data_IF_144523990918
#
_entry.id   IF_144523990918
#
_cell.length_a   1.000
_cell.length_b   1.000
_cell.length_c   1.000
_cell.angle_alpha   90.00
_cell.angle_beta   90.00
_cell.angle_gamma   90.00
#
_symmetry.space_group_name_H-M   'P 1'
#
loop_
_entity.id
_entity.type
_entity.pdbx_description
1 polymer ?
#
# COMPACT_ATOMS: atom_id res chain seq x y z
N UNK A 1 -13.91 -0.27 2.10
CA UNK A 1 -14.28 -0.40 1.01
C UNK A 1 -13.34 -2.05 0.22
N UNK A 2 -14.27 -2.46 -0.94
CA UNK A 2 -13.74 -3.85 -1.59
C UNK A 2 -12.83 -3.69 -2.86
N UNK A 3 -11.98 -3.50 -2.72
CA UNK A 3 -10.73 -3.17 -3.89
C UNK A 3 -11.73 -4.04 -5.47
N UNK A 4 -12.35 -4.42 -5.28
CA UNK A 4 -12.99 -5.37 -6.52
C UNK A 4 -13.89 -4.37 -6.98
N UNK A 5 -14.00 -3.62 -6.94
CA UNK A 5 -14.67 -2.30 -7.65
C UNK A 5 -14.17 -1.51 -8.36
N UNK A 6 -13.23 -0.65 -7.60
CA UNK A 6 -12.62 0.40 -8.28
C UNK A 6 -10.93 0.05 -9.51
N UNK A 7 -11.60 -0.72 -9.89
CA UNK A 7 -10.72 -1.24 -11.14
C UNK A 7 -11.60 -2.24 -12.04
N UNK A 8 -12.70 -2.53 -11.74
CA UNK A 8 -13.72 -2.82 -12.34
C UNK A 8 -14.76 -2.00 -12.85
N UNK A 9 -14.37 -0.86 -12.18
CA UNK A 9 -14.61 0.41 -12.89
C UNK A 9 -13.56 1.17 -13.49
N UNK A 10 -12.03 0.90 -13.99
CA UNK A 10 -11.72 1.46 -14.71
C UNK A 10 -11.72 0.87 -16.19
N UNK A 11 -12.14 -0.01 -16.57
CA UNK A 11 -12.63 -0.93 -17.06
C UNK A 11 -14.41 -0.37 -18.12
N UNK A 12 -15.30 -0.30 -17.00
CA UNK A 12 -16.71 1.07 -17.38
C UNK A 12 -15.85 2.09 -17.67
N UNK A 13 -15.19 2.91 -17.07
CA UNK A 13 -14.47 4.69 -17.70
C UNK A 13 -14.12 4.26 -18.93
N UNK A 14 -13.31 3.11 -19.37
CA UNK A 14 -12.54 3.18 -20.54
C UNK A 14 -13.51 2.58 -21.76
N UNK A 15 -14.85 2.16 -21.84
CA UNK A 15 -15.74 2.26 -22.55
C UNK A 15 -16.69 3.50 -22.62
N UNK A 16 -17.15 3.42 -21.87
CA UNK A 16 -18.04 4.87 -21.43
C UNK A 16 -17.67 5.91 -20.17
N UNK A 17 -16.97 6.80 -20.69
CA UNK A 17 -16.92 8.00 -19.94
C UNK A 17 -17.71 8.91 -19.42
N UNK A 18 -18.16 8.84 -18.25
CA UNK A 18 -19.08 9.12 -17.07
C UNK A 18 -18.92 10.91 -17.18
N UNK A 19 -19.55 11.31 -17.84
CA UNK A 19 -19.37 13.36 -17.55
C UNK A 19 -20.45 13.69 -17.97
N UNK A 20 -21.07 15.10 -17.17
CA UNK A 20 -22.23 15.86 -17.83
C UNK A 20 -22.28 16.63 -18.65
N UNK A 21 -22.05 16.01 -19.83
CA UNK A 21 -22.47 17.04 -20.93
C UNK A 21 -22.08 16.22 -22.11
N UNK A 22 -23.55 15.28 -22.35
CA UNK A 22 -23.78 14.35 -23.03
C UNK A 22 -23.77 14.91 -24.88
N UNK A 23 -23.47 16.51 -24.87
CA UNK A 23 -23.48 16.77 -26.14
C UNK A 23 -21.53 16.91 -26.65
N UNK A 24 -21.04 17.17 -25.57
CA UNK A 24 -19.78 17.82 -26.67
C UNK A 24 -18.96 16.59 -26.67
N UNK A 25 -19.55 15.40 -26.12
CA UNK A 25 -18.67 13.82 -26.71
C UNK A 25 -18.78 13.22 -27.45
N UNK A 26 -20.11 13.53 -28.12
CA UNK A 26 -20.76 12.43 -29.03
C UNK A 26 -19.53 12.69 -30.45
N UNK A 27 -18.80 13.46 -30.83
CA UNK A 27 -18.10 13.39 -32.14
C UNK A 27 -16.64 13.66 -31.54
N UNK A 28 -15.83 13.04 -30.40
CA UNK A 28 -14.60 13.22 -30.00
C UNK A 28 -14.14 11.78 -30.91
N UNK A 29 -12.76 11.37 -31.42
CA UNK A 29 -12.90 10.15 -32.24
C UNK A 29 -12.32 9.31 -30.82
N UNK A 30 -12.40 9.60 -29.71
CA UNK A 30 -12.60 8.46 -28.76
C UNK A 30 -14.03 8.20 -28.63
N UNK A 31 -15.19 8.29 -29.15
CA UNK A 31 -16.42 7.82 -28.43
C UNK A 31 -16.69 6.92 -29.58
N UNK A 32 -16.02 7.38 -30.92
CA UNK A 32 -16.13 6.54 -32.17
C UNK A 32 -15.42 4.77 -31.65
N UNK A 33 -14.09 5.03 -31.34
CA UNK A 33 -13.27 3.83 -30.97
C UNK A 33 -13.59 3.35 -29.97
N UNK A 34 -15.14 3.73 -29.09
CA UNK A 34 -15.21 3.37 -28.15
C UNK A 34 -16.63 2.29 -28.42
N UNK A 35 -17.12 2.57 -29.69
CA UNK A 35 -18.38 1.99 -29.83
C UNK A 35 -17.99 0.53 -30.91
N UNK A 36 -16.90 0.68 -31.71
CA UNK A 36 -16.44 0.42 -31.97
C UNK A 36 -15.50 -1.05 -31.17
N UNK A 37 -15.00 -0.66 -30.07
CA UNK A 37 -14.93 -1.62 -29.25
C UNK A 37 -16.06 -2.46 -28.43
N UNK A 38 -17.08 -1.95 -28.50
CA UNK A 38 -18.13 -2.46 -27.82
C UNK A 38 -19.12 -3.19 -28.59
N UNK A 39 -18.99 -2.53 -30.05
CA UNK A 39 -19.20 -3.77 -31.25
C UNK A 39 -18.64 -5.31 -31.35
N UNK A 40 -17.23 -4.88 -30.97
CA UNK A 40 -16.51 -6.26 -30.87
C UNK A 40 -16.30 -7.12 -29.94
N UNK A 41 -17.37 -6.55 -28.97
CA UNK A 41 -17.12 -7.48 -27.56
C UNK A 41 -18.71 -8.69 -27.82
N UNK A 42 -18.39 -9.87 -27.06
CA UNK A 42 -19.27 -11.06 -27.35
C UNK A 42 -20.70 -10.48 -26.27
N UNK A 43 -21.99 -11.12 -26.37
CA UNK A 43 -22.75 -11.07 -25.55
C UNK A 43 -22.17 -11.26 -23.59
N UNK A 44 -21.59 -12.94 -23.78
CA UNK A 44 -21.16 -12.83 -22.05
C UNK A 44 -20.42 -11.29 -21.91
N UNK A 45 -19.34 -11.05 -22.35
CA UNK A 45 -19.00 -9.83 -22.41
C UNK A 45 -19.97 -8.23 -22.15
N UNK A 46 -20.85 -7.87 -22.89
CA UNK A 46 -21.91 -7.28 -22.68
C UNK A 46 -22.66 -7.58 -21.76
N UNK A 47 -23.03 -8.66 -21.33
CA UNK A 47 -23.46 -8.90 -19.86
C UNK A 47 -22.71 -8.46 -18.71
N UNK A 48 -21.33 -8.99 -18.71
CA UNK A 48 -20.87 -8.56 -17.69
C UNK A 48 -20.52 -6.82 -17.39
N UNK A 49 -20.55 -5.86 -18.72
CA UNK A 49 -20.42 -4.69 -18.33
C UNK A 49 -21.86 -4.05 -18.18
N UNK A 50 -22.51 -4.77 -18.52
CA UNK A 50 -23.96 -4.04 -18.11
C UNK A 50 -24.51 -4.05 -16.58
N UNK A 51 -24.09 -5.82 -15.53
CA UNK A 51 -24.05 -5.95 -14.42
C UNK A 51 -23.42 -4.59 -13.85
N UNK A 52 -21.86 -4.72 -13.55
CA UNK A 52 -21.39 -3.87 -13.33
C UNK A 52 -21.74 -2.28 -13.09
N UNK A 53 -22.22 -1.59 -14.32
CA UNK A 53 -23.00 -0.65 -14.60
C UNK A 53 -24.09 -0.13 -13.84
N UNK A 54 -25.37 -1.47 -13.57
CA UNK A 54 -26.22 -1.94 -12.57
C UNK A 54 -25.69 -1.35 -11.05
N UNK A 55 -24.67 -2.24 -10.68
CA UNK A 55 -24.15 -2.30 -9.75
C UNK A 55 -23.80 -0.67 -9.29
N UNK A 56 -22.71 0.07 -10.26
CA UNK A 56 -22.10 1.50 -10.11
C UNK A 56 -23.62 2.45 -10.05
N UNK A 57 -24.75 2.22 -10.65
CA UNK A 57 -25.87 3.27 -10.43
C UNK A 57 -26.19 3.26 -9.11
N UNK A 58 -26.36 1.72 -8.73
CA UNK A 58 -26.69 1.71 -6.74
C UNK A 58 -25.72 2.40 -6.12
N UNK A 59 -24.55 2.65 -6.24
CA UNK A 59 -23.63 3.53 -5.49
C UNK A 59 -24.25 5.05 -5.02
N UNK A 60 -23.60 5.10 -3.95
CA UNK A 60 -23.97 6.51 -3.12
C UNK A 60 -23.41 7.30 -3.84
N UNK A 61 -23.82 8.74 -4.26
CA UNK A 61 -22.93 9.87 -4.93
C UNK A 61 -21.92 10.28 -4.21
N UNK A 62 -21.45 9.91 -2.76
CA UNK A 62 -20.14 10.09 -2.24
C UNK A 62 -19.14 9.00 -2.63
N UNK A 63 -19.63 7.66 -2.85
CA UNK A 63 -19.03 6.64 -3.37
C UNK A 63 -18.12 7.30 -4.83
N UNK A 64 -19.02 7.64 -5.48
CA UNK A 64 -19.33 7.28 -7.37
C UNK A 64 -18.35 8.83 -7.14
N UNK A 65 -18.81 10.17 -6.35
CA UNK A 65 -17.29 10.73 -6.40
C UNK A 65 -15.79 10.41 -6.18
N UNK A 66 -15.74 9.89 -5.07
CA UNK A 66 -14.50 9.10 -4.68
C UNK A 66 -13.90 8.43 -5.64
N UNK A 67 -14.63 7.49 -6.59
CA UNK A 67 -13.83 6.78 -7.40
C UNK A 67 -13.73 7.47 -9.06
N UNK A 68 -14.09 8.24 -9.30
CA UNK A 68 -14.29 9.58 -10.20
C UNK A 68 -12.82 10.33 -10.05
N UNK A 69 -12.64 10.79 -8.64
CA UNK A 69 -11.26 11.14 -8.72
C UNK A 69 -9.99 10.40 -8.80
N UNK A 70 -10.14 8.94 -8.11
CA UNK A 70 -9.45 8.09 -8.02
C UNK A 70 -8.86 7.65 -9.62
N UNK A 71 -10.16 7.50 -10.51
CA UNK A 71 -9.87 7.52 -11.80
C UNK A 71 -9.30 8.46 -12.66
N UNK A 72 -9.74 9.97 -11.85
CA UNK A 72 -8.67 10.81 -12.89
C UNK A 72 -6.84 11.14 -12.24
N UNK A 73 -7.17 11.01 -10.76
CA UNK A 73 -5.67 10.39 -9.85
C UNK A 73 -4.90 9.45 -11.38
N UNK A 74 -5.49 8.19 -11.24
CA UNK A 74 -4.60 7.15 -12.32
C UNK A 74 -4.75 7.36 -13.59
N UNK A 75 -5.32 7.88 -14.31
CA UNK A 75 -5.42 8.84 -15.39
C UNK A 75 -4.24 9.65 -15.98
N UNK A 76 -3.74 10.64 -14.32
CA UNK A 76 -2.75 11.36 -14.52
C UNK A 76 -1.49 10.61 -14.20
N UNK A 77 -1.32 9.61 -13.60
CA UNK A 77 0.18 8.68 -13.53
C UNK A 77 0.92 8.39 -15.10
N UNK A 78 2.08 8.74 -14.75
CA UNK A 78 2.90 8.36 -16.12
C UNK A 78 2.68 6.98 -16.16
N UNK A 79 2.77 6.88 -18.04
CA UNK A 79 2.54 5.50 -18.55
C UNK A 79 3.23 4.52 -17.55
N UNK A 80 4.47 4.47 -17.03
CA UNK A 80 5.07 3.22 -16.69
C UNK A 80 4.21 2.90 -15.25
N UNK A 81 4.43 4.25 -14.56
CA UNK A 81 2.92 3.50 -12.95
C UNK A 81 1.81 3.01 -13.64
N UNK A 82 1.54 3.09 -14.43
CA UNK A 82 -0.25 2.63 -15.11
C UNK A 82 0.37 1.12 -15.54
N UNK A 83 1.51 0.77 -16.54
CA UNK A 83 1.08 -0.24 -16.54
C UNK A 83 1.81 -1.42 -15.68
N UNK A 84 2.99 -0.59 -14.41
CA UNK A 84 3.00 -1.47 -12.90
C UNK A 84 1.60 -1.89 -12.14
N UNK A 85 0.69 -0.72 -11.85
CA UNK A 85 -0.37 -1.09 -11.29
C UNK A 85 -1.66 -1.74 -12.27
N UNK A 86 -1.44 -1.69 -13.50
CA UNK A 86 -2.26 -3.12 -14.50
C UNK A 86 -1.55 -4.46 -14.20
N UNK A 87 -0.20 -4.74 -14.28
CA UNK A 87 0.44 -6.12 -14.08
C UNK A 87 0.00 -6.62 -12.81
N UNK A 88 0.12 -5.37 -11.72
CA UNK A 88 -0.09 -6.18 -10.75
C UNK A 88 -1.03 -6.53 -9.83
N UNK A 89 -2.10 -5.51 -10.55
CA UNK A 89 -3.79 -6.39 -10.45
C UNK A 89 -4.11 -7.19 -11.35
N UNK A 90 -3.61 -7.16 -12.77
CA UNK A 90 -3.57 -8.90 -13.02
C UNK A 90 -3.18 -10.40 -12.10
N UNK A 91 -2.18 -9.85 -11.40
CA UNK A 91 -1.81 -10.48 -10.52
C UNK A 91 -2.45 -11.19 -9.20
N UNK A 92 -2.67 -10.33 -8.97
CA UNK A 92 -3.68 -10.10 -7.47
C UNK A 92 -5.48 -10.54 -8.24
N UNK A 93 -5.89 -10.64 -9.47
CA UNK A 93 -6.85 -10.98 -9.94
C UNK A 93 -6.21 -12.81 -9.88
N UNK A 94 -5.79 -13.78 -10.20
CA UNK A 94 -5.26 -14.82 -10.02
C UNK A 94 -4.91 -15.44 -8.92
N UNK A 95 -5.23 -14.50 -8.06
CA UNK A 95 -5.15 -14.97 -6.60
C UNK A 95 -6.07 -15.93 -6.09
N UNK A 96 -6.21 -16.95 -4.61
CA UNK A 96 -7.06 -17.46 -4.33
C UNK A 96 -7.95 -16.52 -3.14
N UNK A 97 -9.59 -16.65 -3.10
CA UNK A 97 -10.38 -15.53 -2.67
C UNK A 97 -9.79 -15.14 -1.58
N UNK A 98 -8.98 -16.32 -0.82
CA UNK A 98 -8.71 -15.89 0.73
C UNK A 98 -7.59 -15.08 0.85
N UNK A 99 -6.08 -15.51 -0.17
CA UNK A 99 -5.15 -14.64 -0.70
C UNK A 99 -5.63 -12.91 -0.75
N UNK A 100 -6.55 -12.78 -1.51
CA UNK A 100 -7.30 -11.60 -1.82
C UNK A 100 -7.43 -10.87 -0.86
N UNK A 101 -8.54 -11.85 0.08
CA UNK A 101 -9.16 -11.57 1.18
C UNK A 101 -7.74 -10.97 2.17
N UNK A 102 -6.98 -11.62 2.50
CA UNK A 102 -5.77 -11.24 3.59
C UNK A 102 -5.41 -9.76 2.63
N UNK A 103 -5.19 -10.19 1.76
CA UNK A 103 -4.61 -8.70 1.14
C UNK A 103 -5.46 -7.40 0.96
N UNK A 104 -6.47 -7.29 1.28
CA UNK A 104 -7.51 -6.69 1.96
C UNK A 104 -7.64 -6.37 3.16
N UNK A 105 -7.48 -7.59 3.97
CA UNK A 105 -7.46 -7.45 5.53
C UNK A 105 -6.27 -6.15 6.02
N UNK A 106 -5.07 -6.60 5.46
CA UNK A 106 -3.80 -6.09 5.70
C UNK A 106 -3.70 -4.30 4.71
N UNK A 107 -4.54 -4.17 3.89
CA UNK A 107 -4.82 -2.91 3.56
C UNK A 107 -5.46 -2.25 4.74
N UNK A 108 -6.63 -2.57 5.01
CA UNK A 108 -7.68 -1.73 5.69
C UNK A 108 -6.76 -1.37 7.12
N UNK A 109 -5.91 -2.38 7.47
CA UNK A 109 -5.04 -2.22 8.97
C UNK A 109 -4.09 -0.83 8.48
N UNK A 110 -3.51 -0.91 7.48
CA UNK A 110 -2.82 0.32 6.65
C UNK A 110 -3.61 1.72 6.52
N UNK A 111 -4.51 1.54 6.49
CA UNK A 111 -5.50 2.21 6.22
C UNK A 111 -6.19 3.52 7.48
N UNK A 112 -6.43 2.50 8.69
CA UNK A 112 -6.21 2.73 10.17
C UNK A 112 -4.85 3.25 10.85
N UNK A 113 -3.80 3.27 10.21
CA UNK A 113 -2.54 3.99 10.91
C UNK A 113 -2.75 5.42 10.60
N UNK A 114 -1.60 6.28 11.65
CA UNK A 114 -2.05 7.63 12.09
C UNK A 114 -1.12 7.69 10.89
N UNK A 115 -1.14 8.76 10.19
CA UNK A 115 0.27 9.56 9.23
C UNK A 115 1.87 9.44 9.64
N UNK A 116 1.98 9.25 10.63
CA UNK A 116 3.18 9.31 11.69
C UNK A 116 3.74 7.52 11.27
N UNK A 117 2.67 6.91 11.69
CA UNK A 117 3.15 5.50 11.33
C UNK A 117 3.41 4.81 10.45
N UNK A 118 2.32 5.24 9.08
CA UNK A 118 2.72 5.03 7.75
C UNK A 118 4.13 5.41 7.64
N UNK A 119 4.50 7.12 7.62
CA UNK A 119 5.81 7.39 7.17
C UNK A 119 7.11 6.85 7.93
N UNK A 120 7.13 6.01 9.12
CA UNK A 120 7.65 5.53 10.03
C UNK A 120 8.08 4.19 9.19
N UNK A 121 6.97 3.50 8.67
CA UNK A 121 6.98 2.23 7.79
C UNK A 121 8.04 2.63 6.15
N UNK A 122 7.79 3.41 5.99
CA UNK A 122 7.77 4.13 4.87
C UNK A 122 9.35 3.94 4.95
N UNK A 123 9.86 4.97 5.91
CA UNK A 123 11.39 4.87 5.66
C UNK A 123 11.99 3.91 6.61
N UNK A 124 11.37 2.88 7.16
CA UNK A 124 11.92 1.58 7.37
C UNK A 124 11.88 0.40 6.52
N UNK A 125 11.14 1.06 5.51
CA UNK A 125 11.25 -0.17 4.15
C UNK A 125 12.12 0.56 3.07
N UNK A 126 12.38 2.15 2.78
CA UNK A 126 13.32 2.55 1.96
C UNK A 126 14.92 2.30 2.52
N UNK A 127 14.89 2.44 3.52
CA UNK A 127 16.10 1.74 4.05
C UNK A 127 17.43 0.38 3.74
N UNK A 128 15.83 -0.57 4.34
CA UNK A 128 15.58 -1.83 3.51
C UNK A 128 16.10 -2.29 2.23
N UNK A 129 15.39 -1.44 1.52
CA UNK A 129 15.72 -1.69 0.10
C UNK A 129 17.19 -0.84 0.10
N UNK A 130 17.67 -0.14 0.40
CA UNK A 130 18.97 0.03 0.10
C UNK A 130 20.06 -0.57 0.82
N UNK A 131 19.89 -1.97 1.52
CA UNK A 131 20.91 -2.49 1.87
C UNK A 131 21.71 -3.45 0.87
N UNK A 132 22.67 -3.97 0.77
CA UNK A 132 23.11 -4.74 0.01
C UNK A 132 22.28 -6.14 0.03
N UNK A 133 22.29 -7.18 -1.05
CA UNK A 133 21.12 -8.15 -1.11
C UNK A 133 21.79 -8.90 0.09
N UNK A 134 22.52 -9.57 0.07
CA UNK A 134 23.50 -10.18 1.07
C UNK A 134 22.74 -9.98 2.16
N UNK A 135 22.86 -8.89 2.43
CA UNK A 135 22.11 -8.16 4.06
C UNK A 135 20.56 -8.37 4.10
N UNK A 136 19.90 -8.36 3.30
CA UNK A 136 18.87 -8.12 3.02
C UNK A 136 18.31 -10.20 3.04
N UNK A 137 19.06 -10.37 2.11
CA UNK A 137 18.48 -12.15 2.30
C UNK A 137 18.61 -12.84 3.47
N UNK A 138 19.36 -11.83 4.83
CA UNK A 138 20.08 -12.28 6.18
C UNK A 138 19.08 -12.34 6.88
N UNK A 139 18.52 -10.77 6.56
CA UNK A 139 17.82 -10.24 7.39
C UNK A 139 16.07 -11.26 6.56
N UNK A 140 15.31 -11.51 5.85
CA UNK A 140 14.58 -12.07 5.37
C UNK A 140 14.65 -13.43 6.19
N UNK A 141 15.59 -14.25 5.88
CA UNK A 141 16.00 -15.77 6.41
C UNK A 141 15.60 -15.51 7.89
N UNK A 142 16.22 -14.63 8.40
CA UNK A 142 16.08 -14.43 9.97
C UNK A 142 14.62 -14.35 10.24
N UNK A 143 13.59 -13.58 9.51
CA UNK A 143 13.12 -13.50 9.70
C UNK A 143 11.22 -14.88 9.55
N UNK A 144 12.06 -15.46 8.57
CA UNK A 144 11.45 -16.76 8.27
C UNK A 144 11.45 -17.43 9.23
N UNK A 145 12.31 -17.54 10.11
CA UNK A 145 13.18 -18.65 11.12
C UNK A 145 12.34 -17.98 12.50
N UNK A 146 12.19 -16.55 12.21
CA UNK A 146 11.80 -15.97 13.85
C UNK A 146 10.16 -16.61 13.59
N UNK A 147 9.24 -16.25 12.35
CA UNK A 147 7.65 -16.79 11.80
C UNK A 147 7.36 -18.39 12.36
N UNK A 148 8.58 -19.01 12.08
CA UNK A 148 8.52 -20.96 12.70
C UNK A 148 8.85 -20.62 13.95
N UNK A 149 8.80 -19.61 14.74
CA UNK A 149 9.06 -20.41 16.24
C UNK A 149 8.01 -20.00 16.56
N UNK A 150 7.43 -21.34 18.17
CA UNK A 150 6.44 -21.21 18.49
C UNK A 150 6.46 -19.66 19.51
N UNK A 151 4.46 -19.63 19.85
CA UNK A 151 4.30 -18.03 20.40
C UNK A 151 4.64 -17.66 21.75
N UNK A 152 4.99 -18.86 22.59
CA UNK A 152 5.42 -19.29 23.80
C UNK A 152 7.06 -18.98 23.80
N UNK A 153 7.71 -19.41 22.83
CA UNK A 153 9.42 -19.03 22.58
C UNK A 153 9.53 -17.51 21.89
N UNK A 154 8.82 -16.81 21.17
CA UNK A 154 8.64 -15.95 21.00
C UNK A 154 8.66 -14.62 21.79
N UNK A 155 7.77 -14.87 22.41
CA UNK A 155 7.48 -14.00 23.60
C UNK A 155 8.24 -14.06 25.08
N UNK A 156 8.88 -15.42 25.01
CA UNK A 156 10.38 -15.32 25.95
C UNK A 156 11.37 -14.72 25.53
N UNK A 157 11.46 -14.50 24.48
CA UNK A 157 12.88 -13.92 23.27
C UNK A 157 12.28 -12.62 23.35
N UNK A 158 11.40 -12.31 23.21
CA UNK A 158 10.68 -10.89 23.11
C UNK A 158 11.17 -9.96 24.58
N UNK A 159 11.01 -10.72 25.39
CA UNK A 159 10.84 -10.39 27.10
C UNK A 159 12.57 -10.20 27.47
N UNK A 160 13.24 -11.25 26.86
CA UNK A 160 14.79 -11.39 27.35
C UNK A 160 15.68 -9.89 26.42
N UNK A 161 15.11 -9.71 24.73
CA UNK A 161 15.18 -8.76 24.93
C UNK A 161 14.84 -7.24 25.16
N UNK A 162 14.01 -7.01 26.02
CA UNK A 162 12.84 -5.88 26.40
C UNK A 162 13.93 -5.59 27.51
N UNK A 163 14.29 -6.78 28.43
CA UNK A 163 14.61 -6.64 30.06
C UNK A 163 16.38 -6.28 29.40
N UNK A 164 17.14 -7.06 28.69
CA UNK A 164 18.31 -6.48 28.08
C UNK A 164 18.70 -5.16 27.98
N UNK A 165 17.54 -4.67 27.09
CA UNK A 165 17.92 -3.06 26.69
C UNK A 165 17.42 -2.15 27.55
N UNK A 166 16.25 -2.67 29.22
CA UNK A 166 16.30 -1.98 30.07
C UNK A 166 17.80 -1.80 30.66
N UNK A 167 17.89 -3.12 31.39
CA UNK A 167 18.95 -2.90 31.63
C UNK A 167 20.59 -2.13 31.16
N UNK A 168 20.32 -2.08 30.05
CA UNK A 168 21.76 -1.13 29.35
C UNK A 168 21.34 0.33 29.25
N UNK A 169 20.06 0.43 29.35
CA UNK A 169 19.61 1.85 29.39
C UNK A 169 20.01 2.53 30.91
N UNK A 170 19.57 1.42 32.14
CA UNK A 170 19.85 1.88 33.41
C UNK A 170 21.21 2.17 33.94
N UNK A 171 22.17 0.70 33.09
CA UNK A 171 23.37 1.16 33.13
C UNK A 171 24.37 2.49 32.33
N UNK A 172 23.34 2.87 31.34
CA UNK A 172 23.72 4.11 30.64
C UNK A 172 23.91 4.99 31.30
N UNK A 173 22.68 5.15 32.18
CA UNK A 173 21.99 6.33 33.53
C UNK A 173 22.37 6.72 34.36
N UNK A 174 23.15 5.63 35.01
CA UNK A 174 24.14 5.08 35.96
C UNK A 174 25.40 5.52 35.88
N UNK A 175 26.29 4.96 34.82
CA UNK A 175 27.58 5.93 34.05
C UNK A 175 27.41 7.51 33.59
N UNK A 176 26.12 7.96 33.41
CA UNK A 176 26.05 9.49 33.07
C UNK A 176 25.89 10.10 34.85
N UNK A 177 25.43 9.64 35.74
CA UNK A 177 25.52 10.53 36.98
C UNK A 177 26.40 10.17 37.97
N UNK A 178 27.37 9.33 37.62
CA UNK A 178 28.93 9.09 38.52
C UNK A 178 30.17 8.98 37.58
N UNK A 179 29.67 10.06 36.49
CA UNK A 179 30.35 10.71 35.65
C UNK A 179 31.09 11.83 36.18
N UNK A 180 32.45 11.85 36.81
CA UNK A 180 33.13 12.58 37.82
C UNK A 180 32.94 14.11 36.54
N UNK A 181 32.32 15.50 37.42
CA UNK A 181 32.17 16.52 36.33
C UNK A 181 33.61 17.11 36.68
N UNK A 182 34.14 17.50 35.23
CA UNK A 182 35.82 17.66 35.26
C UNK A 182 35.43 19.50 35.42
N UNK A 183 35.80 19.35 36.70
CA UNK A 183 35.91 20.87 37.44
C UNK A 183 37.62 21.25 37.02
N UNK A 184 37.60 21.85 36.28
CA UNK A 184 38.74 22.96 35.78
C UNK A 184 40.75 22.22 36.33
N UNK A 185 40.45 22.02 34.79
CA UNK A 185 41.98 21.78 34.49
C UNK A 185 42.12 23.36 33.52
N UNK A 186 41.97 24.12 34.55
CA UNK A 186 42.91 25.52 34.19
C UNK A 186 43.31 26.34 34.90
N UNK A 187 44.53 25.67 35.43
CA UNK A 187 45.51 26.63 36.56
C UNK A 187 46.96 26.05 37.24
N UNK A 188 47.32 25.85 35.89
CA UNK A 188 49.31 24.99 36.30
C UNK A 188 50.04 25.16 35.34
N UNK A 189 49.97 26.58 34.62
CA UNK A 189 51.46 26.71 33.94
C UNK A 189 51.34 28.70 34.08
N UNK A 190 51.91 28.82 34.72
CA UNK A 190 52.81 30.26 34.99
C UNK A 190 54.21 29.59 35.17
#
# INVERSE_FOLDING_TARGET
>A
MNKRVLLGIILIFSVFPMGANAQLEKDSPRSESARQRWEGLTTEQKDKYRERFEQWKQFDPERKEKMKTRFREFKNLPPEKRKKIRKNWKRVKRLPVEKRQAIRNKYKRWQKLSPERKEHIKRRYQKFKRLPKERRERIRKNQKQWRKLPKEKRDRLRNVYKNRNRRGRDHRSLKRQNRPQRRDIKKRKR
#
